data_IF_206288632454
#
_entry.id   IF_206288632454
#
_cell.length_a   1.000
_cell.length_b   1.000
_cell.length_c   1.000
_cell.angle_alpha   90.00
_cell.angle_beta   90.00
_cell.angle_gamma   90.00
#
_symmetry.space_group_name_H-M   'P 1'
#
loop_
_entity.id
_entity.type
_entity.pdbx_description
1 polymer ?
#
# COMPACT_ATOMS: atom_id res chain seq x y z
N UNK A 1 -9.48 -42.39 17.85
CA UNK A 1 -9.10 -41.99 15.94
C UNK A 1 -9.27 -40.31 17.12
N UNK A 2 -8.53 -40.17 16.80
CA UNK A 2 -8.06 -38.71 16.89
C UNK A 2 -7.47 -38.12 16.23
N UNK A 3 -8.07 -37.35 15.09
CA UNK A 3 -7.55 -36.49 13.81
C UNK A 3 -7.24 -35.35 14.60
N UNK A 4 -6.08 -35.18 15.05
CA UNK A 4 -5.65 -33.75 15.12
C UNK A 4 -5.45 -33.44 13.66
N UNK A 5 -6.33 -32.65 13.34
CA UNK A 5 -5.96 -31.62 12.54
C UNK A 5 -4.50 -30.95 12.34
N UNK A 6 -3.62 -31.22 11.91
CA UNK A 6 -2.25 -30.45 12.26
C UNK A 6 -2.77 -28.95 11.81
N UNK A 7 -2.28 -27.70 12.25
CA UNK A 7 -2.58 -26.50 11.74
C UNK A 7 -2.26 -26.53 10.51
N UNK A 8 -2.94 -26.21 9.51
CA UNK A 8 -2.18 -25.97 7.44
C UNK A 8 -1.46 -24.92 8.34
N UNK A 9 -0.19 -24.85 7.42
CA UNK A 9 1.02 -24.17 7.70
C UNK A 9 0.90 -23.06 6.74
N UNK A 10 0.95 -21.63 7.37
CA UNK A 10 0.65 -20.34 6.62
C UNK A 10 1.29 -20.05 5.07
N UNK A 11 2.55 -20.49 4.77
CA UNK A 11 2.60 -21.05 3.38
C UNK A 11 1.40 -21.75 2.50
N UNK A 12 1.02 -22.42 3.25
CA UNK A 12 0.38 -23.74 2.36
C UNK A 12 -1.33 -22.58 2.12
N UNK A 13 -1.85 -21.90 3.04
CA UNK A 13 -2.98 -21.52 3.40
C UNK A 13 -2.76 -20.58 2.16
N UNK A 14 -1.62 -19.11 1.86
CA UNK A 14 -1.23 -18.57 0.85
C UNK A 14 -1.40 -19.12 -0.42
N UNK A 15 -0.80 -20.21 -0.47
CA UNK A 15 -0.52 -21.03 -1.60
C UNK A 15 -1.97 -21.58 -2.28
N UNK A 16 -3.08 -21.70 -1.19
CA UNK A 16 -4.21 -22.47 -1.71
C UNK A 16 -5.03 -21.15 -2.45
N UNK A 17 -5.08 -19.82 -1.17
CA UNK A 17 -5.16 -18.67 -1.95
C UNK A 17 -4.33 -17.74 -3.04
N UNK A 18 -3.92 -18.02 -3.49
CA UNK A 18 -2.98 -17.53 -4.43
C UNK A 18 -3.61 -18.42 -5.75
N UNK A 19 -3.21 -19.76 -5.49
CA UNK A 19 -4.38 -20.52 -6.96
C UNK A 19 -5.44 -20.41 -6.59
N UNK A 20 -6.46 -20.51 -6.09
CA UNK A 20 -7.95 -19.63 -6.09
C UNK A 20 -8.30 -18.46 -7.00
N UNK A 21 -7.07 -17.40 -6.16
CA UNK A 21 -6.98 -16.01 -6.99
C UNK A 21 -6.85 -15.85 -8.49
N UNK A 22 -5.64 -17.21 -8.85
CA UNK A 22 -5.47 -16.86 -10.19
C UNK A 22 -6.16 -17.58 -10.91
N UNK A 23 -6.95 -18.79 -10.49
CA UNK A 23 -7.83 -19.18 -11.57
C UNK A 23 -8.89 -18.28 -11.28
N UNK A 24 -9.48 -17.84 -10.86
CA UNK A 24 -10.96 -16.93 -10.58
C UNK A 24 -10.27 -15.41 -11.93
N UNK A 25 -8.86 -15.12 -11.88
CA UNK A 25 -8.77 -14.10 -12.84
C UNK A 25 -8.83 -14.94 -13.84
N UNK A 26 -8.16 -15.74 -14.17
CA UNK A 26 -8.12 -16.48 -15.52
C UNK A 26 -9.58 -16.81 -16.15
N UNK A 27 -10.65 -17.09 -15.31
CA UNK A 27 -11.78 -16.96 -15.40
C UNK A 27 -12.72 -15.73 -15.96
N UNK A 28 -11.88 -14.15 -15.41
CA UNK A 28 -12.43 -13.40 -15.14
C UNK A 28 -13.87 -13.33 -14.51
N UNK A 29 -13.74 -13.81 -13.28
CA UNK A 29 -14.51 -13.76 -12.27
C UNK A 29 -14.14 -12.71 -11.19
N UNK A 30 -14.61 -11.30 -11.73
CA UNK A 30 -14.22 -10.43 -10.73
C UNK A 30 -15.08 -10.71 -9.51
N UNK A 31 -16.02 -10.96 -9.71
CA UNK A 31 -16.78 -11.03 -8.19
C UNK A 31 -16.23 -12.29 -6.90
N UNK A 32 -15.95 -13.23 -7.65
CA UNK A 32 -15.17 -14.29 -7.18
C UNK A 32 -13.57 -13.86 -6.36
N UNK A 33 -13.12 -12.99 -7.07
CA UNK A 33 -11.52 -12.18 -6.68
C UNK A 33 -11.76 -11.24 -5.42
N UNK A 34 -13.53 -10.52 -5.44
CA UNK A 34 -13.63 -9.39 -4.37
C UNK A 34 -14.19 -9.92 -3.52
N UNK A 35 -14.77 -11.84 -3.52
CA UNK A 35 -15.43 -12.52 -2.80
C UNK A 35 -14.08 -13.02 -1.60
N UNK A 36 -13.30 -13.23 -2.61
CA UNK A 36 -12.08 -13.78 -1.90
C UNK A 36 -11.05 -12.35 -0.79
N UNK A 37 -10.67 -11.56 -1.90
CA UNK A 37 -9.91 -10.60 -1.17
C UNK A 37 -10.85 -9.88 -0.16
N UNK A 38 -12.21 -9.71 -0.25
CA UNK A 38 -13.09 -9.15 1.00
C UNK A 38 -12.69 -9.88 2.38
N UNK A 39 -12.49 -11.12 1.93
CA UNK A 39 -11.92 -12.54 3.73
C UNK A 39 -11.21 -12.40 4.22
N UNK A 40 -10.17 -11.58 3.36
CA UNK A 40 -8.64 -11.51 3.99
C UNK A 40 -8.39 -10.42 4.78
N UNK A 41 -7.18 -10.35 5.51
CA UNK A 41 -6.47 -9.56 6.37
C UNK A 41 -5.71 -8.67 5.25
N UNK A 42 -5.78 -7.12 5.46
CA UNK A 42 -4.87 -7.04 4.69
C UNK A 42 -3.62 -7.11 4.12
N UNK A 43 -2.38 -7.28 5.27
CA UNK A 43 -1.40 -7.73 4.88
C UNK A 43 -1.15 -9.47 4.18
N UNK A 44 -2.64 -10.23 4.40
CA UNK A 44 -2.74 -11.56 3.29
C UNK A 44 -2.86 -10.85 1.69
N UNK A 45 -3.84 -10.09 1.47
CA UNK A 45 -4.14 -9.53 0.35
C UNK A 45 -2.38 -8.61 -0.05
N UNK A 46 -1.53 -8.13 0.95
CA UNK A 46 -0.31 -7.21 0.20
C UNK A 46 0.50 -8.48 -0.27
N UNK A 47 0.70 -10.14 0.88
CA UNK A 47 1.35 -10.29 0.33
C UNK A 47 1.15 -11.65 -1.19
N UNK A 48 -0.77 -11.62 -1.30
CA UNK A 48 -1.29 -12.27 -2.62
C UNK A 48 -0.40 -11.49 -3.77
N UNK A 49 -0.98 -10.48 -3.57
CA UNK A 49 -0.23 -9.02 -4.68
C UNK A 49 0.79 -9.09 -4.52
N UNK A 50 2.07 -9.40 -4.24
CA UNK A 50 3.56 -9.40 -4.64
C UNK A 50 3.49 -10.78 -5.08
N UNK A 51 2.54 -11.82 -4.96
CA UNK A 51 3.00 -13.43 -5.41
C UNK A 51 2.66 -12.98 -6.69
N UNK A 52 1.56 -12.33 -6.95
CA UNK A 52 0.94 -12.27 -8.14
C UNK A 52 1.73 -11.25 -9.40
N UNK A 53 1.23 -11.70 -10.80
CA UNK A 53 2.13 -11.25 -11.84
C UNK A 53 1.63 -9.65 -11.64
N UNK A 54 2.18 -8.58 -11.94
CA UNK A 54 2.32 -7.32 -12.64
C UNK A 54 0.71 -7.30 -13.13
N UNK A 55 0.25 -7.66 -14.52
CA UNK A 55 -0.98 -7.75 -15.11
C UNK A 55 -2.21 -8.04 -14.50
N UNK A 56 -2.15 -8.70 -13.34
CA UNK A 56 -3.04 -9.52 -11.94
C UNK A 56 -2.82 -8.07 -10.83
N UNK A 57 -1.80 -7.77 -10.56
CA UNK A 57 -2.29 -7.53 -9.73
C UNK A 57 -3.03 -5.69 -9.61
N UNK A 58 -2.88 -5.26 -10.94
CA UNK A 58 -4.53 -4.11 -10.89
C UNK A 58 -6.10 -4.44 -11.21
N UNK A 59 -6.01 -5.91 -11.62
CA UNK A 59 -7.30 -6.23 -11.73
C UNK A 59 -7.64 -6.82 -10.24
N UNK A 60 -7.03 -7.24 -9.42
CA UNK A 60 -6.97 -7.91 -8.15
C UNK A 60 -7.51 -6.12 -7.44
N UNK A 61 -6.56 -5.49 -7.24
CA UNK A 61 -6.71 -3.97 -6.36
C UNK A 61 -8.12 -3.46 -7.03
N UNK A 62 -8.49 -3.69 -8.26
CA UNK A 62 -9.72 -3.19 -8.66
C UNK A 62 -10.64 -3.35 -8.24
N UNK A 63 -10.81 -4.96 -7.31
CA UNK A 63 -11.97 -5.24 -6.94
C UNK A 63 -11.63 -5.26 -4.67
N UNK A 64 -10.98 -4.76 -4.41
CA UNK A 64 -10.67 -4.16 -3.04
C UNK A 64 -11.83 -3.06 -2.75
N UNK A 65 -11.84 -2.72 -1.83
CA UNK A 65 -12.99 -2.07 -1.02
C UNK A 65 -11.47 -0.53 -0.72
N UNK A 66 -12.39 0.17 -1.21
CA UNK A 66 -11.66 1.39 -0.93
C UNK A 66 -10.82 1.76 0.77
N UNK A 67 -11.49 1.75 1.46
CA UNK A 67 -11.38 1.70 2.40
C UNK A 67 -10.30 0.97 3.35
N UNK A 68 -9.90 -0.09 2.45
CA UNK A 68 -8.85 -1.17 2.48
C UNK A 68 -7.07 -0.80 2.00
N UNK A 69 -7.64 0.01 0.86
CA UNK A 69 -6.75 0.64 0.19
C UNK A 69 -5.03 0.90 1.12
N UNK A 70 -5.68 1.90 1.63
CA UNK A 70 -4.76 2.08 2.57
C UNK A 70 -3.68 1.39 3.47
N UNK A 71 -4.60 0.29 4.21
CA UNK A 71 -4.24 -0.96 4.53
C UNK A 71 -3.33 -1.91 4.56
N UNK A 72 -3.80 -2.04 2.88
CA UNK A 72 -3.35 -2.77 1.96
C UNK A 72 -1.70 -2.40 1.65
N UNK A 73 -1.69 -1.46 1.47
CA UNK A 73 -0.06 -0.40 0.81
C UNK A 73 0.68 -0.64 2.12
N UNK A 74 0.51 -0.27 3.10
CA UNK A 74 0.76 -0.40 4.74
C UNK A 74 1.37 -1.40 4.37
N UNK A 75 1.14 -2.52 4.23
CA UNK A 75 1.28 -4.33 4.56
C UNK A 75 2.71 -4.58 3.61
N UNK A 76 2.36 -3.82 2.26
CA UNK A 76 3.20 -4.23 0.64
C UNK A 76 4.61 -3.81 0.96
N UNK A 77 5.46 -4.51 0.18
CA UNK A 77 6.53 -4.37 0.03
C UNK A 77 7.20 -3.32 -0.81
N UNK A 78 8.03 -2.19 -0.53
CA UNK A 78 8.25 -1.03 -1.60
C UNK A 78 8.31 -1.19 -2.73
N UNK A 79 8.71 -1.62 -3.55
CA UNK A 79 8.67 -2.13 -4.84
C UNK A 79 7.31 -2.22 -5.48
N UNK A 80 6.46 -2.81 -4.83
CA UNK A 80 5.00 -3.36 -4.90
C UNK A 80 3.96 -2.09 -4.40
N UNK A 81 4.14 -1.34 -3.60
CA UNK A 81 3.57 0.11 -2.81
C UNK A 81 4.06 0.89 -4.11
N UNK A 82 5.16 0.76 -4.29
CA UNK A 82 5.69 2.68 -5.25
C UNK A 82 5.26 2.20 -6.58
N UNK A 83 5.07 1.21 -7.00
CA UNK A 83 4.73 1.04 -8.45
C UNK A 83 2.82 1.37 -8.58
N UNK A 84 2.22 1.10 -7.60
CA UNK A 84 0.82 1.17 -7.25
C UNK A 84 0.56 2.70 -6.77
N UNK A 85 1.32 3.21 -6.08
CA UNK A 85 1.40 4.88 -5.95
C UNK A 85 1.84 5.48 -7.07
N UNK A 86 2.29 5.36 -8.16
CA UNK A 86 2.81 5.80 -9.09
C UNK A 86 1.64 5.80 -10.48
N UNK A 87 0.46 5.16 -10.49
CA UNK A 87 -0.93 5.02 -11.03
C UNK A 87 -2.04 5.57 -10.13
N UNK A 88 -1.82 5.68 -8.97
CA UNK A 88 -2.94 6.82 -8.08
C UNK A 88 -3.07 8.31 -8.58
N UNK A 89 -4.27 8.52 -8.11
CA UNK A 89 -4.31 9.97 -8.35
C UNK A 89 -3.98 10.86 -7.47
N UNK A 90 -3.40 11.94 -7.63
CA UNK A 90 -2.99 13.12 -6.57
C UNK A 90 -3.52 13.09 -5.31
N UNK A 91 -5.14 13.44 -5.61
CA UNK A 91 -5.87 13.10 -4.04
C UNK A 91 -5.72 12.01 -3.53
N UNK A 92 -5.78 10.52 -3.75
CA UNK A 92 -6.01 8.97 -3.71
C UNK A 92 -4.52 9.28 -2.52
N UNK A 93 -2.78 9.57 -3.18
CA UNK A 93 -2.05 9.78 -2.46
C UNK A 93 -2.08 10.63 -1.33
N UNK A 94 -2.69 11.32 -1.27
CA UNK A 94 -2.94 12.74 -0.42
C UNK A 94 -3.69 12.24 0.49
N UNK A 95 -4.62 11.44 0.33
CA UNK A 95 -5.44 10.43 1.55
C UNK A 95 -4.67 9.86 2.18
N UNK A 96 -3.67 8.79 1.05
CA UNK A 96 -3.19 7.58 2.24
C UNK A 96 -1.81 8.48 2.97
N UNK A 97 -1.40 10.00 2.61
CA UNK A 97 -0.23 10.67 3.28
C UNK A 97 -0.80 11.06 4.32
N UNK A 98 -2.48 11.27 4.40
CA UNK A 98 -2.90 12.01 5.98
C UNK A 98 -3.48 11.09 7.05
N UNK A 99 -3.05 9.45 6.84
CA UNK A 99 -3.56 8.65 7.75
C UNK A 99 -2.30 8.87 9.09
N UNK A 100 -3.26 8.88 10.37
CA UNK A 100 -3.05 10.09 11.02
C UNK A 100 -2.47 9.73 12.39
N UNK A 101 -1.34 8.52 12.62
CA UNK A 101 -0.68 8.29 13.61
C UNK A 101 1.10 8.17 13.36
N UNK A 102 0.94 8.20 12.24
CA UNK A 102 2.61 7.84 11.82
C UNK A 102 3.16 8.43 11.03
N UNK A 103 4.81 8.84 10.43
CA UNK A 103 5.47 9.31 9.67
C UNK A 103 5.72 8.25 8.62
N UNK A 104 5.26 7.45 9.17
CA UNK A 104 5.42 5.62 7.88
C UNK A 104 4.51 6.09 6.93
N UNK A 105 3.33 6.95 6.73
CA UNK A 105 2.36 7.01 5.70
C UNK A 105 2.89 8.00 4.67
N UNK A 106 4.18 8.82 5.12
CA UNK A 106 4.81 9.73 4.08
C UNK A 106 6.67 9.01 3.71
N UNK A 107 6.67 8.30 4.39
CA UNK A 107 8.16 7.21 3.35
C UNK A 107 7.87 6.80 2.31
N UNK A 108 6.42 6.57 2.07
CA UNK A 108 6.56 5.55 0.70
C UNK A 108 6.23 6.94 -1.03
N UNK A 109 5.86 7.81 0.16
CA UNK A 109 6.11 9.22 -1.31
C UNK A 109 7.55 9.29 -1.43
N UNK A 110 8.46 9.26 -0.52
CA UNK A 110 9.58 9.53 -0.89
C UNK A 110 10.32 9.01 -2.21
N UNK A 111 9.71 7.61 -2.36
CA UNK A 111 10.51 7.21 -3.22
C UNK A 111 9.27 7.41 -5.41
N UNK A 112 8.30 7.71 -5.03
CA UNK A 112 7.87 8.68 -5.90
C UNK A 112 9.12 10.07 -6.60
N UNK A 113 8.42 9.83 -8.22
CA UNK A 113 9.36 11.39 -8.61
C UNK A 113 8.95 12.25 -8.24
N UNK A 114 9.79 13.53 -8.54
CA UNK A 114 9.76 14.84 -7.57
C UNK A 114 8.40 15.31 -7.93
N UNK A 115 8.05 15.02 -9.81
CA UNK A 115 6.98 15.93 -10.31
C UNK A 115 5.17 15.14 -9.71
N UNK A 116 5.63 13.59 -9.25
CA UNK A 116 3.91 12.57 -8.37
C UNK A 116 4.13 13.87 -7.39
N UNK A 117 5.10 13.91 -6.72
CA UNK A 117 5.35 14.77 -5.00
C UNK A 117 4.54 16.41 -5.23
N UNK A 118 5.15 16.80 -6.24
CA UNK A 118 4.27 17.94 -6.38
C UNK A 118 2.91 18.22 -6.79
N UNK A 119 2.71 16.90 -7.55
CA UNK A 119 0.91 17.23 -7.90
C UNK A 119 0.39 16.80 -6.56
N UNK A 120 0.57 16.16 -5.76
CA UNK A 120 0.01 15.52 -4.63
C UNK A 120 -0.11 16.59 -3.65
N UNK A 121 1.34 17.62 -3.39
CA UNK A 121 1.31 18.40 -2.85
C UNK A 121 0.03 19.77 -3.01
N UNK A 122 -0.26 19.85 -4.43
CA UNK A 122 -1.13 21.17 -5.02
C UNK A 122 -2.17 20.24 -5.03
N UNK A 123 -2.74 19.04 -4.27
CA UNK A 123 -4.05 18.42 -4.25
C UNK A 123 -4.40 18.98 -2.86
N UNK A 124 -3.65 18.95 -1.91
CA UNK A 124 -3.54 19.76 -0.54
C UNK A 124 -3.93 20.87 -0.34
N UNK A 125 -4.69 20.87 1.04
CA UNK A 125 -5.00 21.88 1.82
C UNK A 125 -3.55 22.24 2.33
N UNK A 126 -3.48 23.68 2.56
CA UNK A 126 -2.39 24.50 2.54
C UNK A 126 -1.82 24.04 3.96
N UNK A 127 -2.98 23.15 5.46
CA UNK A 127 -2.17 22.19 6.65
C UNK A 127 -1.55 21.16 6.41
N UNK A 128 -2.11 20.41 5.43
CA UNK A 128 -2.06 19.06 5.47
C UNK A 128 -0.48 19.72 4.23
N UNK A 129 -0.82 20.27 3.22
CA UNK A 129 0.51 20.38 2.41
C UNK A 129 1.90 20.71 3.41
N UNK A 130 1.77 21.91 4.14
CA UNK A 130 3.20 22.25 5.15
C UNK A 130 3.61 21.29 5.91
N UNK A 131 2.43 20.08 6.52
CA UNK A 131 3.00 19.07 7.15
C UNK A 131 3.58 17.90 6.14
N UNK A 132 3.28 17.91 5.14
CA UNK A 132 4.14 16.89 4.37
C UNK A 132 5.13 17.21 3.83
N UNK A 133 5.27 18.57 3.31
CA UNK A 133 6.82 19.57 3.29
C UNK A 133 7.93 19.36 4.48
N UNK A 134 7.34 19.34 5.67
CA UNK A 134 8.18 19.44 6.56
C UNK A 134 8.60 17.57 6.52
N UNK A 135 7.85 16.44 6.89
CA UNK A 135 8.56 15.33 6.98
C UNK A 135 9.61 15.36 5.48
N UNK A 136 9.14 15.62 4.60
CA UNK A 136 10.02 15.39 3.50
C UNK A 136 11.44 16.44 2.98
N UNK A 137 11.48 17.35 4.14
CA UNK A 137 12.41 18.31 4.08
C UNK A 137 13.58 17.92 5.57
N UNK A 138 13.11 16.47 6.43
CA UNK A 138 13.85 16.11 7.25
C UNK A 138 13.45 14.33 6.94
N UNK A 139 14.21 13.66 5.96
CA UNK A 139 13.91 12.12 5.77
C UNK A 139 14.19 11.44 7.25
N UNK A 140 13.88 10.56 7.65
CA UNK A 140 14.07 9.99 9.01
C UNK A 140 15.46 9.16 9.13
N UNK A 141 16.27 9.33 7.70
CA UNK A 141 18.00 8.94 7.79
C UNK A 141 18.98 9.95 7.76
N UNK A 142 18.30 10.92 7.95
CA UNK A 142 19.26 12.22 8.04
C UNK A 142 19.04 12.47 9.42
N UNK A 143 20.77 13.05 9.85
CA UNK A 143 21.12 14.39 10.87
C UNK A 143 20.71 15.42 10.82
N UNK A 144 19.26 15.61 9.79
CA UNK A 144 18.65 17.05 9.65
C UNK A 144 18.19 17.60 11.33
N UNK A 145 17.52 17.02 11.73
CA UNK A 145 16.73 17.27 13.21
C UNK A 145 17.81 18.23 14.38
N UNK A 146 19.00 18.09 14.16
CA UNK A 146 20.19 18.88 14.91
C UNK A 146 20.66 19.96 14.13
N UNK A 147 20.24 20.78 13.06
CA UNK A 147 20.93 21.90 12.15
C UNK A 147 20.28 22.79 12.95
N UNK A 148 20.96 23.57 13.86
CA UNK A 148 20.72 24.56 14.68
C UNK A 148 20.10 25.65 13.41
N UNK A 149 19.13 26.90 14.16
CA UNK A 149 19.01 27.82 14.45
C UNK A 149 19.50 28.62 15.05
N UNK A 150 20.86 29.06 13.93
CA UNK A 150 21.41 30.28 13.66
C UNK A 150 20.93 31.57 13.32
N UNK A 151 19.72 31.76 13.67
CA UNK A 151 18.97 32.82 12.78
C UNK A 151 20.21 34.29 13.13
N UNK A 152 20.81 34.51 11.61
CA UNK A 152 21.22 35.99 11.71
C UNK A 152 20.70 37.07 11.25
#
# INVERSE_FOLDING_TARGET
MDQTTEPISEEARHQEHLLALTEALDRASLEEVRAQVSQLHPAEVADLLESLPTRDRDRVWEQLDPDLHTDVLAYAEDAVRARRMLQMEPEELAAAAQDRESDEGVHPLQDLPEKVIDEVLQSMDAQNRERLQSVLAYPEDTAGGLMNIDAI
#
